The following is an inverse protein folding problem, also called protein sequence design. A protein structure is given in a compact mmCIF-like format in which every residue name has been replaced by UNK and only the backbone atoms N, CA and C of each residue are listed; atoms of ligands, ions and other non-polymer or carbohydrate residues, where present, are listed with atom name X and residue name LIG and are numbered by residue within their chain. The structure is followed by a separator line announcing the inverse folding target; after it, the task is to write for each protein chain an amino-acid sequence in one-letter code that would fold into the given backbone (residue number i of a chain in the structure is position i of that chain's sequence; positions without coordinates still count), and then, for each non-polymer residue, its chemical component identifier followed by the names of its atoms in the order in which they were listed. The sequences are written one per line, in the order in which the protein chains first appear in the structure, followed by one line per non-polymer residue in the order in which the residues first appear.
data_IF_547295913667
#
_entry.id   IF_547295913667
#
_cell.length_a   1.000
_cell.length_b   1.000
_cell.length_c   1.000
_cell.angle_alpha   90.00
_cell.angle_beta   90.00
_cell.angle_gamma   90.00
#
_symmetry.space_group_name_H-M   'P 1'
#
loop_
_entity.id
_entity.type
_entity.pdbx_description
1 polymer ?
#
# COMPACT_ATOMS: atom_id res chain seq x y z
N UNK A 1 -7.01 31.70 -1.15
CA UNK A 1 -6.34 30.83 -2.38
C UNK A 1 -7.12 29.63 -2.04
N UNK A 2 -7.96 29.27 -2.96
CA UNK A 2 -8.51 27.87 -3.47
C UNK A 2 -7.60 26.86 -3.35
N UNK A 3 -7.82 25.73 -2.31
CA UNK A 3 -6.57 24.34 -2.27
C UNK A 3 -7.34 23.86 -3.94
N UNK A 4 -6.88 22.74 -3.97
CA UNK A 4 -6.89 21.72 -5.30
C UNK A 4 -7.24 20.73 -4.21
N UNK A 5 -8.88 20.47 -5.18
CA UNK A 5 -9.22 19.25 -4.26
C UNK A 5 -8.47 18.06 -4.38
N UNK A 6 -8.69 17.85 -2.46
CA UNK A 6 -7.83 16.92 -2.94
C UNK A 6 -8.55 15.35 -2.90
N UNK A 7 -8.26 14.63 -3.92
CA UNK A 7 -8.80 13.19 -4.07
C UNK A 7 -8.87 12.22 -2.71
N UNK A 8 -10.54 11.58 -3.55
CA UNK A 8 -10.34 10.91 -1.39
C UNK A 8 -9.50 9.50 -1.70
N UNK A 9 -9.55 9.32 -0.86
CA UNK A 9 -8.67 7.99 -0.79
C UNK A 9 -9.13 6.82 -1.57
N UNK A 10 -8.12 5.99 -2.05
CA UNK A 10 -8.82 4.91 -2.72
C UNK A 10 -9.71 3.62 -2.25
N UNK A 11 -9.13 3.47 -0.73
CA UNK A 11 -9.35 2.60 0.20
C UNK A 11 -9.84 2.98 1.76
N UNK A 12 -10.58 2.62 2.56
CA UNK A 12 -11.49 2.56 3.29
C UNK A 12 -9.80 2.03 4.86
N UNK A 13 -10.31 2.81 5.89
CA UNK A 13 -9.55 2.67 7.07
C UNK A 13 -8.26 3.55 7.03
N UNK A 14 -7.42 3.28 7.36
CA UNK A 14 -5.78 4.15 7.97
C UNK A 14 -5.32 4.13 6.83
N UNK A 15 -4.44 5.21 6.56
CA UNK A 15 -3.61 5.81 5.75
C UNK A 15 -2.13 5.92 6.03
N UNK A 16 -1.20 5.14 5.94
CA UNK A 16 0.34 5.22 6.66
C UNK A 16 1.57 5.05 5.34
N UNK A 17 2.29 5.75 5.63
CA UNK A 17 3.50 6.23 5.01
C UNK A 17 4.89 5.22 5.12
N UNK A 18 4.96 4.71 4.03
CA UNK A 18 6.37 3.69 4.79
C UNK A 18 7.87 3.85 3.67
N UNK A 19 8.33 5.28 4.38
CA UNK A 19 9.70 5.68 3.84
C UNK A 19 8.82 6.77 2.30
N UNK A 20 7.59 7.24 2.48
CA UNK A 20 7.16 7.79 1.34
C UNK A 20 6.09 6.88 0.98
N UNK A 21 5.90 5.54 0.65
CA UNK A 21 5.17 4.61 0.17
C UNK A 21 3.97 4.64 0.40
N UNK A 22 2.84 5.11 -0.30
CA UNK A 22 1.55 4.79 0.53
C UNK A 22 1.02 3.78 0.81
N UNK A 23 0.45 3.65 1.94
CA UNK A 23 -0.60 2.58 2.21
C UNK A 23 -1.49 2.68 2.95
N UNK A 24 -2.64 1.58 2.65
CA UNK A 24 -3.69 1.62 3.17
C UNK A 24 -4.29 0.36 4.54
N UNK A 25 -4.04 0.88 5.47
CA UNK A 25 -4.97 -0.43 6.59
C UNK A 25 -6.10 -0.38 7.05
N UNK A 26 -6.42 -2.03 7.11
CA UNK A 26 -7.78 -2.29 8.17
C UNK A 26 -7.37 -3.52 8.49
N UNK A 27 -8.43 -3.45 9.55
CA UNK A 27 -8.85 -4.81 10.28
C UNK A 27 -7.87 -5.09 11.35
N UNK A 28 -8.20 -6.67 11.53
CA UNK A 28 -7.40 -7.13 13.32
C UNK A 28 -7.38 -8.39 12.41
N UNK A 29 -5.44 -8.76 13.35
CA UNK A 29 -5.24 -10.13 13.12
C UNK A 29 -3.84 -9.93 12.79
N UNK A 30 -3.52 -11.63 12.06
CA UNK A 30 -2.32 -11.60 11.29
C UNK A 30 -2.12 -10.63 10.35
N UNK A 31 -1.01 -10.03 9.82
CA UNK A 31 -0.34 -8.94 9.16
C UNK A 31 -0.77 -9.70 7.43
N UNK A 32 -1.64 -9.17 6.47
CA UNK A 32 -1.20 -9.73 5.17
C UNK A 32 -0.54 -8.47 4.72
N UNK A 33 -0.36 -8.72 3.05
CA UNK A 33 0.29 -7.39 2.40
C UNK A 33 -0.15 -7.74 1.07
N UNK A 34 -1.06 -6.55 0.36
CA UNK A 34 -1.71 -6.94 -0.81
C UNK A 34 -0.88 -5.75 -1.84
N UNK A 35 -0.77 -6.01 -3.04
CA UNK A 35 0.21 -5.71 -3.90
C UNK A 35 -0.75 -5.46 -5.28
N UNK A 36 -0.94 -4.46 -6.25
CA UNK A 36 -1.69 -4.23 -7.39
C UNK A 36 -0.77 -5.05 -8.43
N UNK A 37 -1.17 -4.97 -9.42
CA UNK A 37 -0.37 -4.98 -11.17
C UNK A 37 0.19 -3.58 -11.32
N UNK A 38 1.15 -3.89 -12.27
CA UNK A 38 1.56 -3.22 -12.68
C UNK A 38 0.99 -3.02 -14.43
N UNK A 39 0.39 -1.64 -14.44
CA UNK A 39 -0.38 -1.01 -15.82
C UNK A 39 -0.47 0.45 -15.50
N UNK A 40 -0.66 1.39 -16.48
CA UNK A 40 -0.78 2.24 -16.24
C UNK A 40 -1.79 3.01 -15.63
N UNK A 41 -3.14 2.32 -15.21
CA UNK A 41 -4.15 2.43 -14.51
C UNK A 41 -4.01 1.91 -12.94
N UNK A 42 -2.86 1.33 -12.89
CA UNK A 42 -2.90 0.51 -11.51
C UNK A 42 -2.82 1.71 -10.13
N UNK A 43 -3.47 1.40 -9.07
CA UNK A 43 -3.38 1.12 -7.98
C UNK A 43 -3.79 0.47 -6.47
N UNK A 44 -3.34 0.61 -5.46
CA UNK A 44 -4.10 0.10 -4.16
C UNK A 44 -5.94 -0.16 -4.50
N UNK A 45 -6.42 0.61 -5.00
CA UNK A 45 -8.00 0.63 -5.41
C UNK A 45 -8.16 -0.66 -6.37
N UNK A 46 -6.98 -1.21 -6.79
CA UNK A 46 -7.52 -3.12 -7.32
C UNK A 46 -7.70 -3.55 -6.68
N UNK A 47 -6.99 -3.70 -5.63
CA UNK A 47 -7.13 -4.61 -4.57
C UNK A 47 -8.05 -4.50 -3.52
N UNK A 48 -9.13 -3.46 -3.75
CA UNK A 48 -10.50 -3.28 -2.75
C UNK A 48 -10.97 -4.66 -2.56
N UNK A 49 -11.53 -5.91 -3.59
CA UNK A 49 -12.29 -6.74 -2.87
C UNK A 49 -11.85 -7.61 -2.24
N UNK A 50 -10.36 -7.66 -2.30
CA UNK A 50 -9.29 -8.96 -0.93
C UNK A 50 -9.35 -8.11 0.38
N UNK A 51 -9.14 -6.81 0.04
CA UNK A 51 -9.06 -6.13 0.63
C UNK A 51 -9.86 -6.12 2.02
N UNK A 52 -11.58 -5.70 1.34
CA UNK A 52 -12.57 -5.61 2.16
C UNK A 52 -13.15 -7.09 2.94
N UNK A 53 -12.18 -8.25 2.32
CA UNK A 53 -12.71 -9.57 2.57
C UNK A 53 -11.67 -10.06 3.57
N UNK A 54 -10.38 -9.74 3.94
CA UNK A 54 -9.44 -9.96 5.10
C UNK A 54 -9.24 -9.42 5.72
N UNK A 55 -9.79 -8.13 5.87
CA UNK A 55 -9.87 -7.28 6.89
C UNK A 55 -10.76 -7.69 7.99
N UNK A 56 -11.37 -8.65 7.94
CA UNK A 56 -12.66 -9.78 9.04
C UNK A 56 -11.26 -10.46 9.25
N UNK A 57 -10.51 -10.80 8.72
CA UNK A 57 -9.65 -11.76 9.80
C UNK A 57 -8.20 -11.72 9.71
N UNK A 58 -7.51 -10.43 9.23
CA UNK A 58 -6.33 -10.19 8.74
C UNK A 58 -6.06 -8.51 9.29
N UNK A 59 -4.61 -7.79 9.77
CA UNK A 59 -4.49 -6.56 9.48
C UNK A 59 -3.82 -6.29 8.31
N UNK A 60 -4.54 -5.76 7.00
CA UNK A 60 -4.66 -5.92 5.85
C UNK A 60 -4.36 -4.56 5.52
N UNK A 61 -2.66 -4.32 4.77
CA UNK A 61 -1.98 -3.12 4.28
C UNK A 61 -1.81 -3.79 2.32
N UNK A 62 -2.29 -2.28 2.00
CA UNK A 62 -2.62 -2.39 0.87
C UNK A 62 -1.66 -0.89 0.15
N UNK A 63 -0.56 -1.46 -0.63
CA UNK A 63 0.23 -0.41 -0.38
C UNK A 63 0.03 0.29 -2.12
N UNK A 64 0.41 1.69 -2.68
CA UNK A 64 0.84 2.18 -3.78
C UNK A 64 2.22 1.87 -4.61
N UNK A 65 2.74 1.26 -5.39
CA UNK A 65 3.74 1.09 -6.14
C UNK A 65 4.47 2.37 -6.08
N UNK A 66 5.71 2.44 -6.23
CA UNK A 66 6.04 3.68 -6.78
C UNK A 66 5.74 4.11 -7.75
N UNK A 67 5.30 5.40 -7.81
CA UNK A 67 4.86 6.27 -8.94
C UNK A 67 3.11 5.74 -9.41
N UNK A 68 2.37 4.62 -8.48
CA UNK A 68 1.30 4.29 -9.18
C UNK A 68 0.38 5.46 -7.49
N UNK A 69 -0.91 5.44 -8.10
CA UNK A 69 -1.57 6.10 -6.86
C UNK A 69 -1.31 7.37 -6.14
N UNK A 70 -1.30 7.21 -4.92
CA UNK A 70 -0.63 8.38 -3.90
C UNK A 70 0.78 7.85 -3.51
N UNK A 71 1.72 6.99 -4.15
CA UNK A 71 3.07 6.98 -3.82
C UNK A 71 3.56 8.30 -5.10
N UNK A 72 5.27 8.58 -4.41
CA UNK A 72 6.07 9.55 -5.19
C UNK A 72 5.98 9.01 -6.83
N UNK A 73 5.86 10.01 -7.58
CA UNK A 73 5.94 10.28 -9.04
C UNK A 73 7.17 10.89 -9.43
N UNK A 74 8.55 10.18 -9.63
CA UNK A 74 9.55 10.64 -9.69
C UNK A 74 9.91 10.50 -10.75
N UNK A 75 10.68 11.13 -11.70
CA UNK A 75 11.42 11.27 -12.76
C UNK A 75 12.80 10.54 -12.63
N UNK A 76 12.22 9.14 -12.64
CA UNK A 76 13.57 8.34 -12.77
C UNK A 76 12.80 6.91 -13.84
N UNK A 77 13.87 6.02 -13.57
CA UNK A 77 13.44 4.66 -14.20
C UNK A 77 12.65 3.88 -13.42
N UNK A 78 11.36 3.17 -13.66
CA UNK A 78 10.78 2.04 -12.87
C UNK A 78 11.42 1.33 -13.40
N UNK A 79 12.00 0.35 -12.56
CA UNK A 79 12.69 -0.96 -12.97
C UNK A 79 11.75 -1.98 -11.78
N UNK A 80 12.00 -3.31 -12.18
CA UNK A 80 11.82 -4.46 -11.20
C UNK A 80 12.43 -4.45 -10.22
N UNK A 81 13.51 -3.28 -9.71
CA UNK A 81 14.36 -3.83 -8.27
C UNK A 81 13.70 -2.77 -8.08
N UNK A 82 13.79 -1.59 -8.39
CA UNK A 82 12.40 0.02 -7.51
C UNK A 82 11.27 -1.18 -7.07
N UNK A 83 10.80 -1.82 -8.00
CA UNK A 83 9.15 -2.50 -7.13
C UNK A 83 9.27 -3.45 -6.28
N UNK A 84 10.66 -4.37 -6.42
CA UNK A 84 11.05 -5.34 -5.24
C UNK A 84 11.57 -4.65 -4.21
N UNK A 85 12.39 -3.24 -4.17
CA UNK A 85 12.95 -3.07 -2.63
C UNK A 85 11.65 -2.45 -1.97
N UNK A 86 10.49 -1.78 -2.80
CA UNK A 86 9.49 -0.98 -2.40
C UNK A 86 9.00 -1.93 -1.85
N UNK A 87 8.47 -3.36 -2.01
CA UNK A 87 8.18 -4.90 -1.25
C UNK A 87 8.87 -5.35 -0.36
N UNK A 88 10.14 -5.17 -0.38
CA UNK A 88 10.93 -4.97 0.96
C UNK A 88 10.79 -3.91 2.43
N UNK A 89 10.35 -2.84 1.49
CA UNK A 89 10.28 -1.86 2.89
C UNK A 89 9.03 -2.00 3.38
N UNK A 90 7.96 -2.23 2.18
CA UNK A 90 6.78 -2.23 2.98
C UNK A 90 6.62 -3.54 4.19
N UNK A 91 7.59 -4.98 3.77
CA UNK A 91 7.39 -6.03 4.46
C UNK A 91 7.84 -5.63 5.61
N UNK A 92 8.76 -4.99 6.19
CA UNK A 92 9.85 -4.68 7.18
C UNK A 92 8.86 -3.32 8.08
N UNK A 93 8.54 -2.58 7.34
CA UNK A 93 7.49 -2.12 8.09
C UNK A 93 6.01 -2.31 9.00
N UNK A 94 5.98 -3.57 8.21
CA UNK A 94 4.68 -4.57 8.67
C UNK A 94 4.61 -5.03 9.84
N UNK A 95 6.16 -5.71 9.62
CA UNK A 95 6.73 -6.87 10.01
C UNK A 95 7.01 -6.09 11.61
N UNK A 96 7.57 -4.91 11.92
CA UNK A 96 8.00 -4.04 12.84
C UNK A 96 6.76 -3.48 13.46
N UNK A 97 5.77 -3.25 12.57
CA UNK A 97 4.20 -3.03 13.39
C UNK A 97 3.83 -3.78 13.89
N UNK A 98 3.56 -5.35 13.72
CA UNK A 98 3.35 -6.29 14.21
C UNK A 98 3.77 -7.18 15.63
N UNK A 99 5.02 -6.87 15.55
CA UNK A 99 5.70 -7.07 16.73
C UNK A 99 6.92 -8.72 16.22
N UNK A 100 6.85 -8.39 14.74
CA UNK A 100 7.92 -9.39 14.22
C UNK A 100 7.36 -10.62 13.40
N UNK A 101 5.44 -10.69 13.43
CA UNK A 101 4.85 -11.67 12.97
C UNK A 101 5.30 -11.67 11.15
N UNK A 102 4.88 -13.00 10.97
CA UNK A 102 5.09 -13.25 9.26
C UNK A 102 4.11 -12.37 8.83
N UNK A 103 4.46 -11.77 7.35
CA UNK A 103 3.63 -11.12 6.61
C UNK A 103 3.19 -12.59 5.30
N UNK A 104 1.90 -12.62 4.96
CA UNK A 104 1.14 -13.01 4.21
C UNK A 104 1.16 -12.23 3.24
#
# INVERSE_FOLDING_TARGET
MDALPVLPPALPGERLSFDGLNCYCAGNGPPMLLIHSINAAASAAEMRPLYERYAATHTVYAIDLPGYGFSPREDRVYSPRLMTDALHTAARHIRALSGGANVD
#
